data_IF_328872837706
#
_entry.id   IF_328872837706
#
_cell.length_a   1.000
_cell.length_b   1.000
_cell.length_c   1.000
_cell.angle_alpha   90.00
_cell.angle_beta   90.00
_cell.angle_gamma   90.00
#
_symmetry.space_group_name_H-M   'P 1'
#
loop_
_entity.id
_entity.type
_entity.pdbx_description
1 polymer ?
#
# COMPACT_ATOMS: atom_id res chain seq x y z
N UNK A 1 -13.26 -10.73 -14.55
CA UNK A 1 -13.88 -11.23 -13.58
C UNK A 1 -12.86 -11.47 -12.81
N UNK A 2 -12.38 -10.35 -11.31
CA UNK A 2 -11.47 -10.55 -10.59
C UNK A 2 -11.80 -11.73 -9.78
N UNK A 3 -11.05 -12.31 -9.35
CA UNK A 3 -10.84 -13.53 -8.68
C UNK A 3 -9.92 -12.95 -7.24
N UNK A 4 -10.87 -12.76 -6.43
CA UNK A 4 -10.16 -11.94 -5.15
C UNK A 4 -10.44 -13.69 -3.76
N UNK A 5 -9.52 -13.33 -3.26
CA UNK A 5 -9.01 -14.49 -2.29
C UNK A 5 -10.21 -14.77 -1.66
N UNK A 6 -10.78 -15.82 -0.68
CA UNK A 6 -11.60 -16.20 0.26
C UNK A 6 -11.45 -15.38 1.09
N UNK A 7 -11.88 -14.25 1.89
CA UNK A 7 -11.97 -14.03 3.38
C UNK A 7 -11.93 -14.77 4.05
N UNK A 8 -10.74 -15.05 4.85
CA UNK A 8 -10.45 -16.20 5.93
C UNK A 8 -11.30 -15.90 7.81
N UNK A 9 -11.96 -16.57 8.39
CA UNK A 9 -12.76 -16.47 9.18
C UNK A 9 -12.13 -15.93 10.65
N UNK A 10 -10.56 -15.70 10.41
CA UNK A 10 -9.85 -15.31 11.69
C UNK A 10 -9.19 -13.71 11.09
N UNK A 11 -9.25 -12.91 10.42
CA UNK A 11 -9.16 -11.39 9.78
C UNK A 11 -10.24 -10.56 10.27
N UNK A 12 -9.81 -9.13 10.89
CA UNK A 12 -10.66 -8.88 11.85
C UNK A 12 -10.61 -7.44 10.19
N UNK A 13 -10.67 -7.90 9.17
CA UNK A 13 -11.45 -7.07 7.89
C UNK A 13 -13.18 -6.80 7.53
N UNK A 14 -13.52 -6.01 7.34
CA UNK A 14 -15.18 -5.99 6.56
C UNK A 14 -15.05 -6.25 5.38
N UNK A 15 -16.14 -6.74 4.90
CA UNK A 15 -15.33 -7.43 3.74
C UNK A 15 -15.32 -6.34 2.29
N UNK A 16 -16.04 -5.68 2.45
CA UNK A 16 -15.95 -3.98 1.62
C UNK A 16 -14.28 -3.62 1.79
N UNK A 17 -14.24 -3.78 3.21
CA UNK A 17 -12.25 -3.52 3.09
C UNK A 17 -11.88 -4.67 3.01
N UNK A 18 -11.62 -5.80 2.59
CA UNK A 18 -11.14 -7.52 2.32
C UNK A 18 -10.98 -6.57 0.48
N UNK A 19 -12.20 -6.38 -0.29
CA UNK A 19 -12.27 -6.53 -1.57
C UNK A 19 -11.72 -5.38 -1.81
N UNK A 20 -11.65 -4.07 -1.22
CA UNK A 20 -10.55 -3.02 -1.70
C UNK A 20 -9.30 -2.96 -0.80
N UNK A 21 -8.50 -3.97 -0.33
CA UNK A 21 -7.46 -4.41 -0.18
C UNK A 21 -7.15 -5.32 -1.33
N UNK A 22 -8.15 -6.37 -2.29
CA UNK A 22 -7.63 -7.21 -2.74
C UNK A 22 -8.16 -7.36 -4.48
N UNK A 23 -9.15 -6.03 -4.36
CA UNK A 23 -9.41 -5.97 -6.03
C UNK A 23 -8.63 -5.68 -6.79
N UNK A 24 -8.08 -6.11 -8.14
CA UNK A 24 -6.80 -5.91 -9.05
C UNK A 24 -8.15 -5.20 -10.22
N UNK A 25 -7.10 -4.73 -11.00
CA UNK A 25 -6.97 -4.07 -12.40
C UNK A 25 -8.26 -3.46 -12.76
N UNK A 26 -8.91 -2.42 -12.21
CA UNK A 26 -9.30 -1.62 -11.88
C UNK A 26 -8.96 -0.43 -10.71
N UNK A 27 -9.40 1.05 -11.45
CA UNK A 27 -9.42 2.46 -10.34
C UNK A 27 -10.54 1.95 -9.06
N UNK A 28 -10.21 1.91 -8.19
CA UNK A 28 -10.59 2.07 -6.55
C UNK A 28 -10.93 3.10 -5.85
N UNK A 29 -11.50 3.87 -5.79
CA UNK A 29 -11.88 4.46 -4.48
C UNK A 29 -12.66 4.39 -3.68
N UNK A 30 -11.74 4.68 -2.90
CA UNK A 30 -12.85 4.03 -0.96
C UNK A 30 -13.19 5.45 -0.58
N UNK A 31 -14.47 5.59 -0.35
CA UNK A 31 -14.93 6.53 0.41
C UNK A 31 -15.36 6.05 1.69
N UNK A 32 -15.04 6.19 2.64
CA UNK A 32 -15.83 6.21 4.32
C UNK A 32 -15.54 7.35 5.16
N UNK A 33 -16.32 6.87 5.90
CA UNK A 33 -16.17 8.33 7.17
C UNK A 33 -15.06 7.98 8.11
N UNK A 34 -14.89 8.94 8.80
CA UNK A 34 -13.50 8.76 10.00
C UNK A 34 -14.18 8.19 10.72
N UNK A 35 -12.72 7.31 11.30
CA UNK A 35 -12.65 6.19 12.04
C UNK A 35 -12.72 4.57 11.40
N UNK A 36 -13.19 4.91 9.81
CA UNK A 36 -13.29 2.92 9.15
C UNK A 36 -12.08 2.69 8.77
N UNK A 37 -10.99 2.77 9.52
CA UNK A 37 -9.78 2.14 8.88
C UNK A 37 -9.31 2.41 7.59
N UNK A 38 -9.67 3.69 6.77
CA UNK A 38 -9.38 3.78 5.21
C UNK A 38 -7.63 3.59 5.05
N UNK A 39 -6.98 4.40 5.82
CA UNK A 39 -5.45 4.15 5.98
C UNK A 39 -4.96 2.81 6.00
N UNK A 40 -5.82 2.43 7.36
CA UNK A 40 -4.82 0.77 7.13
C UNK A 40 -5.11 -0.39 6.17
N UNK A 41 -6.41 0.04 5.27
CA UNK A 41 -6.87 -0.86 4.22
C UNK A 41 -5.85 -0.47 2.81
N UNK A 42 -5.27 1.05 3.06
CA UNK A 42 -4.54 1.37 1.88
C UNK A 42 -2.84 0.78 1.99
N UNK A 43 -2.40 0.84 3.11
CA UNK A 43 -1.30 0.30 3.69
C UNK A 43 -1.48 -1.27 3.69
N UNK A 44 -2.34 -1.76 3.62
CA UNK A 44 -2.44 -3.42 3.38
C UNK A 44 -2.69 -3.73 1.86
N UNK A 45 -3.24 -3.13 1.22
CA UNK A 45 -3.33 -3.26 -0.08
C UNK A 45 -2.35 -2.49 -0.96
N UNK A 46 -1.34 -1.57 -0.40
CA UNK A 46 -0.37 -1.38 -1.08
C UNK A 46 1.17 -2.99 -0.94
N UNK A 47 0.82 -3.28 0.24
CA UNK A 47 1.68 -4.11 0.96
C UNK A 47 1.31 -5.66 0.07
N UNK A 48 0.28 -5.60 -0.33
CA UNK A 48 -0.46 -7.05 -0.97
C UNK A 48 0.29 -6.60 -2.38
N UNK A 49 0.11 -5.63 -2.92
CA UNK A 49 -0.11 -5.84 -4.51
C UNK A 49 1.75 -5.67 -4.20
N UNK A 50 3.09 -5.22 -3.24
CA UNK A 50 3.88 -5.82 -3.33
C UNK A 50 4.17 -7.19 -3.30
N UNK A 51 3.80 -7.96 -1.89
CA UNK A 51 3.67 -9.30 -2.22
C UNK A 51 3.41 -10.02 -3.09
N UNK A 52 2.59 -9.80 -4.37
CA UNK A 52 1.79 -10.43 -5.33
C UNK A 52 3.55 -11.20 -5.85
N UNK A 53 3.58 -12.61 -6.10
CA UNK A 53 4.85 -13.11 -6.88
C UNK A 53 4.17 -13.08 -8.72
N UNK A 54 2.69 -12.89 -8.80
CA UNK A 54 2.53 -12.93 -9.96
C UNK A 54 2.62 -11.54 -11.11
N UNK A 55 2.79 -10.60 -10.34
CA UNK A 55 2.66 -9.35 -10.77
C UNK A 55 3.30 -8.48 -9.62
N UNK A 56 4.36 -8.18 -9.40
CA UNK A 56 5.10 -7.48 -8.56
C UNK A 56 4.90 -6.04 -8.38
N UNK A 57 4.39 -5.02 -7.70
CA UNK A 57 4.67 -3.88 -7.70
C UNK A 57 5.88 -3.31 -7.04
N UNK A 58 6.93 -2.44 -7.66
CA UNK A 58 7.90 -2.05 -7.01
C UNK A 58 7.49 -0.90 -6.17
N UNK A 59 8.48 -0.49 -4.94
CA UNK A 59 7.73 0.88 -4.43
C UNK A 59 7.89 2.21 -5.22
N UNK A 60 8.94 2.46 -6.32
CA UNK A 60 9.20 3.24 -7.10
C UNK A 60 7.95 3.27 -8.16
N UNK A 61 7.04 2.18 -8.30
CA UNK A 61 5.98 2.46 -8.96
C UNK A 61 4.59 3.09 -8.30
N UNK A 62 4.73 3.08 -7.65
CA UNK A 62 3.35 3.22 -6.40
C UNK A 62 3.35 5.24 -6.17
N UNK A 63 2.29 5.88 -6.36
CA UNK A 63 2.29 6.98 -5.90
C UNK A 63 0.92 7.23 -4.91
N UNK A 64 1.28 7.63 -3.98
CA UNK A 64 0.69 8.26 -2.38
C UNK A 64 0.42 9.68 -2.15
N UNK A 65 -1.32 10.13 -2.67
CA UNK A 65 -1.06 11.70 -2.38
C UNK A 65 -2.30 11.70 -1.38
N UNK A 66 -1.74 12.82 -0.57
CA UNK A 66 -2.57 13.13 1.19
C UNK A 66 -2.69 14.62 0.71
N UNK A 67 -3.49 15.25 1.54
CA UNK A 67 -3.68 16.59 1.51
C UNK A 67 -2.83 17.33 2.50
N UNK A 68 -1.87 16.49 3.29
CA UNK A 68 -0.98 17.50 4.21
C UNK A 68 0.41 16.58 4.03
N UNK A 69 1.51 17.48 4.53
CA UNK A 69 2.89 16.66 4.14
C UNK A 69 3.03 15.33 5.99
N UNK A 70 2.17 15.95 6.75
CA UNK A 70 2.26 15.14 7.74
C UNK A 70 1.47 13.63 7.36
N UNK A 71 0.58 13.52 7.07
CA UNK A 71 -0.08 12.11 6.51
C UNK A 71 0.49 11.94 5.50
N UNK A 72 1.08 12.36 4.46
CA UNK A 72 2.33 11.79 3.93
C UNK A 72 3.29 10.83 4.97
N UNK A 73 3.83 12.00 5.20
CA UNK A 73 5.27 11.21 6.35
C UNK A 73 4.53 9.95 7.48
N UNK A 74 3.27 9.72 7.86
CA UNK A 74 2.93 8.99 8.68
C UNK A 74 2.47 7.67 7.59
N UNK A 75 1.63 7.87 5.92
CA UNK A 75 1.75 6.94 5.37
C UNK A 75 3.00 6.04 4.91
N UNK A 76 4.27 7.03 4.82
CA UNK A 76 5.31 6.33 4.38
C UNK A 76 6.10 5.81 5.89
N UNK A 77 6.08 6.39 6.88
CA UNK A 77 5.79 5.59 8.44
C UNK A 77 5.39 3.89 8.48
N UNK A 78 4.09 4.10 8.21
CA UNK A 78 3.08 2.95 7.82
C UNK A 78 3.25 1.70 6.78
N UNK A 79 3.47 2.33 5.89
CA UNK A 79 4.08 1.21 4.66
C UNK A 79 5.85 0.56 5.13
N UNK A 80 6.56 1.44 5.44
CA UNK A 80 7.81 0.78 5.78
C UNK A 80 7.79 -0.12 6.87
N UNK A 81 7.19 0.17 8.41
CA UNK A 81 6.79 -1.04 9.08
C UNK A 81 6.14 -2.16 8.87
N UNK A 82 5.23 -2.10 7.96
CA UNK A 82 4.27 -3.06 7.10
C UNK A 82 5.37 -3.76 5.90
N UNK A 83 5.86 -3.41 5.33
CA UNK A 83 7.42 -3.53 4.46
C UNK A 83 8.24 -4.45 5.70
N UNK A 84 8.41 -4.25 6.75
CA UNK A 84 9.24 -4.91 7.48
C UNK A 84 9.07 -6.16 8.71
N UNK A 85 8.01 -6.04 9.12
CA UNK A 85 7.09 -7.09 9.18
C UNK A 85 6.71 -7.91 7.85
N UNK A 86 6.55 -7.96 6.77
CA UNK A 86 6.53 -8.40 5.77
C UNK A 86 7.46 -9.55 5.09
N UNK A 87 9.00 -8.41 5.51
CA UNK A 87 10.50 -9.49 5.57
C UNK A 87 10.42 -10.50 6.29
N UNK A 88 10.16 -9.90 8.45
CA UNK A 88 9.76 -10.69 8.76
C UNK A 88 9.88 -11.75 8.45
N UNK A 89 8.47 -12.16 8.06
CA UNK A 89 7.49 -13.06 7.69
C UNK A 89 8.56 -13.63 6.79
N UNK A 90 9.40 -13.29 5.71
CA UNK A 90 9.62 -13.82 4.64
C UNK A 90 11.11 -13.61 4.19
N UNK A 91 11.98 -13.78 5.20
CA UNK A 91 13.24 -13.32 5.12
C UNK A 91 14.14 -13.65 3.72
N UNK A 92 13.34 -14.59 3.08
CA UNK A 92 14.14 -14.99 1.66
C UNK A 92 13.87 -14.67 0.68
N UNK A 93 12.69 -13.46 0.42
CA UNK A 93 12.14 -13.41 -0.41
C UNK A 93 13.17 -12.28 -1.04
N UNK A 94 14.27 -12.01 -2.07
CA UNK A 94 14.89 -11.65 -2.77
C UNK A 94 14.45 -9.90 -3.46
N UNK A 95 13.20 -10.36 -3.52
CA UNK A 95 11.90 -9.24 -4.26
C UNK A 95 11.83 -8.04 -3.37
N UNK A 96 11.34 -8.82 -1.87
CA UNK A 96 11.04 -7.45 -0.67
C UNK A 96 12.26 -6.68 0.31
N UNK A 97 13.52 -7.93 0.02
CA UNK A 97 14.70 -7.15 0.47
C UNK A 97 15.13 -6.00 -0.74
N UNK A 98 14.78 -6.00 -2.04
CA UNK A 98 15.33 -5.15 -3.35
C UNK A 98 14.12 -3.82 -2.99
N UNK A 99 13.08 -4.22 -2.99
CA UNK A 99 11.82 -3.16 -2.29
C UNK A 99 12.23 -2.46 -1.02
N UNK A 100 12.68 -2.98 -0.21
CA UNK A 100 13.18 -2.35 1.48
C UNK A 100 14.30 -1.39 1.06
N UNK A 101 15.09 -2.11 0.16
CA UNK A 101 16.62 -0.85 0.12
C UNK A 101 15.97 -0.11 -0.79
N UNK A 102 15.37 -0.11 -1.29
CA UNK A 102 14.77 1.42 -2.45
C UNK A 102 13.84 2.21 -1.71
N UNK A 103 12.83 1.76 -1.20
CA UNK A 103 12.17 2.34 -0.12
C UNK A 103 12.91 3.00 0.91
N UNK A 104 14.28 2.53 1.58
CA UNK A 104 14.76 2.95 2.89
C UNK A 104 15.95 4.34 1.82
N UNK A 105 16.00 4.09 0.79
CA UNK A 105 16.73 5.26 0.09
C UNK A 105 15.55 6.74 0.07
N UNK A 106 14.45 6.49 -0.17
CA UNK A 106 13.37 7.19 -0.08
C UNK A 106 12.98 7.74 1.30
N UNK A 107 13.48 6.70 2.44
CA UNK A 107 13.30 7.57 3.43
C UNK A 107 14.25 8.90 3.79
N UNK A 108 15.14 8.80 3.31
CA UNK A 108 16.06 9.96 3.51
C UNK A 108 16.27 11.24 3.13
N UNK A 109 15.21 11.81 1.57
CA UNK A 109 15.03 12.37 1.15
C UNK A 109 13.50 12.78 1.48
N UNK A 110 14.06 13.88 2.31
CA UNK A 110 13.05 15.27 2.45
C UNK A 110 11.94 15.53 1.07
N UNK A 111 11.65 14.85 0.32
CA UNK A 111 10.83 15.28 -0.91
C UNK A 111 9.36 14.25 -0.66
N UNK A 112 8.33 15.37 0.16
CA UNK A 112 7.42 15.13 -0.28
C UNK A 112 7.09 14.86 -1.68
N UNK A 113 6.33 13.82 -1.85
CA UNK A 113 5.89 13.55 -3.62
C UNK A 113 6.78 12.17 -3.75
N UNK A 114 6.15 10.90 -3.99
CA UNK A 114 6.56 9.58 -4.49
C UNK A 114 6.46 9.86 -6.00
N UNK A 115 8.06 9.52 -6.38
CA UNK A 115 8.15 9.45 -7.97
C UNK A 115 9.89 9.34 -8.65
N UNK A 116 10.40 8.46 -9.71
CA UNK A 116 10.37 8.82 -10.73
C UNK A 116 9.98 8.30 -11.89
N UNK A 117 9.22 7.35 -11.77
CA UNK A 117 8.43 6.74 -12.86
C UNK A 117 6.92 6.59 -12.90
N UNK A 118 6.26 7.68 -13.02
CA UNK A 118 4.90 7.23 -12.73
C UNK A 118 4.43 6.46 -14.22
N UNK A 119 3.13 5.37 -14.11
CA UNK A 119 2.66 5.32 -14.96
C UNK A 119 1.17 4.95 -13.87
N UNK A 120 0.19 5.61 -14.25
CA UNK A 120 -1.03 6.34 -13.71
C UNK A 120 -1.92 5.23 -13.06
N UNK A 121 -2.10 5.33 -11.59
CA UNK A 121 -3.30 4.74 -10.80
C UNK A 121 -2.63 5.21 -9.27
N UNK A 122 -3.85 6.00 -8.75
CA UNK A 122 -4.07 6.23 -7.30
C UNK A 122 -4.38 7.36 -7.25
N UNK A 123 -5.49 8.29 -7.10
CA UNK A 123 -5.86 9.44 -6.93
C UNK A 123 -6.44 9.15 -5.56
N UNK A 124 -5.81 9.78 -4.79
CA UNK A 124 -6.53 9.94 -3.39
C UNK A 124 -7.09 11.06 -2.70
N UNK A 125 -8.52 11.08 -2.42
CA UNK A 125 -9.50 12.54 -2.26
C UNK A 125 -9.49 11.58 -1.05
N UNK A 126 -8.97 12.56 0.81
CA UNK A 126 -9.32 12.35 1.60
C UNK A 126 -10.18 13.65 1.86
N UNK A 127 -11.46 14.06 2.04
CA UNK A 127 -11.99 14.86 2.21
C UNK A 127 -11.77 14.95 4.02
N UNK A 128 -11.25 15.67 4.69
CA UNK A 128 -11.62 16.16 6.07
C UNK A 128 -13.23 16.78 6.25
#
# INVERSE_FOLDING_TARGET
MANLPAKPSDVSWTDEQWQAIYSKGQNILVAAAAGSGKTAVLVNRIIEKIRDEENPCNVDELLVVTFTNASAAEMKYRVGQALENALAENPDSLHLKKTINAFKSCLHSNSTLFLPRFNSQILLYCQC
#
